data_IF_318991982514
#
_entry.id   IF_318991982514
#
_cell.length_a   1.000
_cell.length_b   1.000
_cell.length_c   1.000
_cell.angle_alpha   90.00
_cell.angle_beta   90.00
_cell.angle_gamma   90.00
#
_symmetry.space_group_name_H-M   'P 1'
#
loop_
_entity.id
_entity.type
_entity.pdbx_description
1 polymer ?
#
# COMPACT_ATOMS: atom_id res chain seq x y z
N UNK A 1 5.46 10.57 9.71
CA UNK A 1 4.76 9.22 9.30
C UNK A 1 3.29 9.32 8.29
N UNK A 2 2.54 10.07 8.74
CA UNK A 2 1.25 10.36 8.45
C UNK A 2 1.10 11.03 6.94
N UNK A 3 1.89 12.21 7.20
CA UNK A 3 2.17 13.27 5.65
C UNK A 3 2.91 12.45 4.83
N UNK A 4 4.02 11.09 4.66
CA UNK A 4 4.84 10.61 4.20
C UNK A 4 3.80 9.18 3.71
N UNK A 5 2.67 8.79 4.07
CA UNK A 5 1.78 7.78 3.88
C UNK A 5 0.13 8.27 3.63
N UNK A 6 0.21 9.48 3.49
CA UNK A 6 -1.04 9.83 2.90
C UNK A 6 -1.88 8.93 1.57
N UNK A 7 -0.48 9.06 0.68
CA UNK A 7 -1.71 8.29 -0.46
C UNK A 7 -2.03 6.99 -0.45
N UNK A 8 -0.93 6.18 0.88
CA UNK A 8 -1.57 5.16 0.53
C UNK A 8 -2.54 5.22 1.82
N UNK A 9 -2.92 5.48 2.70
CA UNK A 9 -4.17 5.90 3.77
C UNK A 9 -5.14 6.05 2.65
N UNK A 10 -5.55 7.01 1.55
CA UNK A 10 -6.66 7.04 0.97
C UNK A 10 -7.06 5.93 0.21
N UNK A 11 -6.07 5.72 -0.39
CA UNK A 11 -6.42 4.17 -0.94
C UNK A 11 -6.75 2.81 -0.09
N UNK A 12 -6.16 2.72 1.41
CA UNK A 12 -6.42 1.51 2.34
C UNK A 12 -8.19 2.54 2.31
N UNK A 13 -8.60 3.65 2.44
CA UNK A 13 -9.97 4.00 2.76
C UNK A 13 -10.87 3.41 1.59
N UNK A 14 -10.27 3.78 0.63
CA UNK A 14 -11.23 3.33 -0.50
C UNK A 14 -11.57 1.72 -0.64
N UNK A 15 -10.04 0.85 -0.33
CA UNK A 15 -9.96 -0.50 -0.11
C UNK A 15 -11.31 -1.02 0.92
N UNK A 16 -11.14 -0.08 1.66
CA UNK A 16 -12.32 -0.67 3.43
C UNK A 16 -13.46 -0.42 3.06
N UNK A 17 -13.77 0.38 2.22
CA UNK A 17 -15.51 0.78 1.60
C UNK A 17 -15.68 -0.03 0.32
N UNK A 18 -15.26 0.34 -0.59
CA UNK A 18 -15.88 -0.44 -1.79
C UNK A 18 -15.26 -1.99 -1.82
N UNK A 19 -16.89 -2.52 -1.91
CA UNK A 19 -17.56 -3.46 -2.67
C UNK A 19 -18.41 -3.98 -3.88
N UNK A 20 -17.45 -4.40 -4.29
CA UNK A 20 -18.49 -5.32 -5.67
C UNK A 20 -18.75 -6.74 -5.99
N UNK A 21 -20.00 -7.20 -5.66
CA UNK A 21 -20.13 -8.46 -5.81
C UNK A 21 -20.02 -9.34 -7.22
N UNK A 22 -20.51 -8.45 -8.26
CA UNK A 22 -20.36 -9.04 -9.53
C UNK A 22 -19.30 -9.64 -9.88
N UNK A 23 -17.91 -8.44 -9.44
CA UNK A 23 -16.41 -8.85 -9.55
C UNK A 23 -15.82 -9.56 -8.34
N UNK A 24 -16.80 -9.84 -7.65
CA UNK A 24 -16.14 -10.77 -6.09
C UNK A 24 -15.15 -10.19 -5.52
N UNK A 25 -15.64 -8.82 -5.57
CA UNK A 25 -14.39 -7.80 -4.77
C UNK A 25 -15.36 -7.70 -3.42
N UNK A 26 -15.02 -8.00 -1.80
CA UNK A 26 -15.34 -7.81 -0.72
C UNK A 26 -15.02 -6.60 -0.72
N UNK A 27 -14.84 -6.25 1.12
CA UNK A 27 -14.33 -4.50 1.62
C UNK A 27 -13.16 -5.58 2.46
N UNK A 28 -11.95 -4.50 2.30
CA UNK A 28 -11.26 -4.91 2.82
C UNK A 28 -10.28 -3.87 3.85
N UNK A 29 -10.47 -3.97 5.42
CA UNK A 29 -10.58 -2.98 5.82
C UNK A 29 -8.26 -3.07 6.62
N UNK A 30 -8.15 -4.83 5.99
CA UNK A 30 -6.95 -4.85 6.71
C UNK A 30 -5.45 -3.66 6.63
N UNK A 31 -5.51 -2.97 5.58
CA UNK A 31 -4.58 -1.98 4.69
C UNK A 31 -5.02 -0.76 5.76
N UNK A 32 -5.47 -0.54 6.09
CA UNK A 32 -5.92 0.62 7.22
C UNK A 32 -5.67 0.37 8.41
N UNK A 33 -6.15 -1.27 8.86
CA UNK A 33 -5.41 -1.76 10.42
C UNK A 33 -3.98 -1.22 10.26
N UNK A 34 -3.37 -1.61 9.07
CA UNK A 34 -1.85 -1.79 9.38
C UNK A 34 -1.24 -0.55 9.58
N UNK A 35 -1.98 0.50 8.95
CA UNK A 35 -1.53 1.93 9.04
C UNK A 35 -1.42 2.45 9.88
N UNK A 36 -2.64 2.27 11.07
CA UNK A 36 -2.85 2.87 12.36
C UNK A 36 -2.09 1.75 13.30
N UNK A 37 -1.84 0.68 12.89
CA UNK A 37 -0.81 -0.21 13.51
C UNK A 37 0.62 0.52 13.41
N UNK A 38 0.97 1.23 12.69
CA UNK A 38 2.10 1.38 12.28
C UNK A 38 2.17 2.70 12.65
N UNK A 39 0.96 3.73 12.88
CA UNK A 39 0.45 5.03 13.72
C UNK A 39 0.98 5.13 15.14
N UNK A 40 0.11 4.34 15.58
CA UNK A 40 -0.42 4.03 16.86
C UNK A 40 0.84 3.33 17.83
N UNK A 41 1.00 2.03 17.35
CA UNK A 41 1.60 0.79 18.25
C UNK A 41 3.52 0.94 17.79
N UNK A 42 3.80 1.70 16.26
CA UNK A 42 5.19 1.64 15.86
C UNK A 42 5.14 0.47 15.64
N UNK A 43 4.16 -0.40 14.49
CA UNK A 43 4.83 -1.33 13.87
C UNK A 43 5.12 -0.95 12.57
N UNK A 44 6.09 -2.23 12.08
CA UNK A 44 6.91 -2.51 10.82
C UNK A 44 6.24 -2.44 9.67
N UNK A 45 4.95 -2.32 9.33
CA UNK A 45 4.15 -3.40 8.23
C UNK A 45 4.42 -2.34 6.49
N UNK A 46 5.11 -2.75 5.85
CA UNK A 46 5.78 -1.70 4.57
C UNK A 46 4.68 -0.81 3.82
N UNK A 47 4.22 0.18 4.09
CA UNK A 47 2.91 0.79 3.72
C UNK A 47 2.93 1.37 2.02
N UNK A 48 3.11 0.26 1.08
CA UNK A 48 3.63 0.60 -0.49
C UNK A 48 2.30 0.68 -0.99
N UNK A 49 1.21 1.22 -2.31
CA UNK A 49 0.10 1.08 -3.04
C UNK A 49 -0.08 -0.19 -3.50
N UNK A 50 1.17 -0.68 -4.38
CA UNK A 50 1.06 -2.03 -4.78
C UNK A 50 0.66 -3.02 -4.26
N UNK A 51 0.83 -3.06 -2.65
CA UNK A 51 -0.25 -4.28 -2.00
C UNK A 51 -1.94 -4.22 -1.76
N UNK A 52 -2.71 -2.77 -2.12
CA UNK A 52 -3.56 -2.35 -2.33
C UNK A 52 -4.31 -2.87 -3.97
N UNK A 53 -3.28 -3.33 -4.36
CA UNK A 53 -4.21 -3.89 -5.70
C UNK A 53 -5.61 -4.69 -5.66
N UNK A 54 -6.61 -4.78 -6.12
CA UNK A 54 -7.72 -5.93 -6.02
C UNK A 54 -7.63 -7.23 -6.50
N UNK A 55 -6.28 -7.21 -8.03
CA UNK A 55 -5.91 -8.44 -8.00
C UNK A 55 -4.27 -7.97 -8.09
N UNK A 56 -3.59 -8.34 -7.26
CA UNK A 56 -1.86 -8.06 -7.14
C UNK A 56 -1.46 -9.54 -7.45
N UNK A 57 -0.12 -9.39 -8.11
CA UNK A 57 1.04 -10.40 -8.73
C UNK A 57 1.17 -11.20 -7.62
N UNK A 58 1.58 -12.16 -7.68
CA UNK A 58 1.94 -12.98 -6.19
C UNK A 58 2.97 -12.41 -5.39
N UNK A 59 3.92 -11.40 -6.44
CA UNK A 59 5.10 -10.57 -5.59
C UNK A 59 4.13 -9.67 -4.51
N UNK A 60 3.20 -9.34 -4.82
CA UNK A 60 2.28 -8.01 -3.82
C UNK A 60 1.20 -8.59 -3.22
N UNK A 61 1.11 -9.76 -3.45
CA UNK A 61 -0.32 -11.08 -2.46
C UNK A 61 -0.09 -10.29 -1.36
N UNK A 62 1.02 -10.56 -0.58
CA UNK A 62 1.77 -10.71 0.61
C UNK A 62 2.30 -9.15 1.64
N UNK A 63 1.99 -8.91 1.95
CA UNK A 63 2.90 -7.46 2.79
C UNK A 63 3.61 -7.89 3.67
N UNK A 64 4.74 -7.22 4.08
CA UNK A 64 5.83 -7.50 5.02
C UNK A 64 5.61 -6.53 5.99
N UNK A 65 5.85 -7.70 6.89
CA UNK A 65 5.96 -6.53 8.97
C UNK A 65 8.00 -6.86 8.87
N UNK A 66 8.42 -5.65 8.81
CA UNK A 66 9.69 -5.47 9.12
C UNK A 66 10.27 -5.76 10.77
N UNK A 67 8.97 -5.85 11.72
CA UNK A 67 9.31 -5.90 12.84
C UNK A 67 9.13 -7.73 13.26
N UNK A 68 8.71 -8.40 12.54
CA UNK A 68 8.35 -9.73 12.74
C UNK A 68 9.60 -11.05 11.98
N UNK A 69 10.33 -10.07 11.61
CA UNK A 69 11.29 -10.89 10.08
C UNK A 69 12.79 -10.99 11.29
N UNK A 70 12.64 -10.76 12.81
CA UNK A 70 14.04 -11.21 13.33
C UNK A 70 14.02 -11.93 13.99
N UNK A 71 13.07 -13.00 13.79
CA UNK A 71 13.20 -14.91 14.11
C UNK A 71 13.39 -15.58 13.16
N UNK A 72 13.25 -15.20 11.78
CA UNK A 72 13.27 -16.29 11.11
C UNK A 72 14.47 -15.88 9.42
N UNK A 73 15.51 -16.53 9.45
CA UNK A 73 16.18 -16.15 8.63
C UNK A 73 15.74 -15.85 7.08
N UNK A 74 15.30 -15.11 6.38
CA UNK A 74 15.27 -14.66 5.24
C UNK A 74 15.51 -13.15 5.07
N UNK A 75 16.60 -12.59 5.10
CA UNK A 75 17.43 -12.11 4.33
C UNK A 75 16.74 -11.24 2.81
N UNK A 76 16.10 -10.59 2.74
CA UNK A 76 15.40 -9.85 1.72
C UNK A 76 15.96 -8.49 1.63
N UNK A 77 17.16 -8.30 0.29
CA UNK A 77 18.00 -7.18 -0.16
C UNK A 77 16.65 -6.00 -0.52
N UNK A 78 16.02 -5.60 0.32
CA UNK A 78 15.65 -4.51 -0.26
C UNK A 78 16.00 -2.93 0.10
N UNK A 79 17.22 -3.13 -0.31
CA UNK A 79 18.40 -1.54 -0.28
C UNK A 79 17.03 -0.92 -1.73
N UNK A 80 17.49 0.48 -0.91
CA UNK A 80 16.89 1.87 -1.78
C UNK A 80 16.74 1.55 -3.16
N UNK A 81 16.42 1.74 -4.28
CA UNK A 81 16.19 2.65 -5.53
C UNK A 81 15.41 3.78 -5.35
N UNK A 82 15.53 5.10 -4.79
CA UNK A 82 15.16 6.37 -5.50
C UNK A 82 13.65 6.35 -5.76
N UNK A 83 13.31 7.80 -5.35
CA UNK A 83 13.41 8.78 -5.62
C UNK A 83 12.99 9.68 -6.90
N UNK A 84 11.98 9.43 -7.30
CA UNK A 84 11.13 10.14 -8.68
C UNK A 84 9.67 9.67 -8.58
N UNK A 85 8.78 10.31 -9.45
CA UNK A 85 7.95 9.57 -9.86
C UNK A 85 6.63 9.63 -9.38
N UNK A 86 5.83 10.55 -8.73
CA UNK A 86 4.23 10.58 -9.58
C UNK A 86 4.13 12.04 -9.37
N UNK A 87 4.64 13.35 -10.08
CA UNK A 87 3.58 14.24 -10.44
C UNK A 87 2.89 14.15 -11.47
N UNK A 88 1.44 14.66 -11.70
CA UNK A 88 0.42 14.55 -12.32
C UNK A 88 0.86 15.20 -13.54
N UNK A 89 1.40 14.63 -14.23
CA UNK A 89 1.29 15.71 -15.85
C UNK A 89 0.30 16.56 -16.01
N UNK A 90 0.16 17.79 -16.20
CA UNK A 90 -1.55 18.42 -16.33
C UNK A 90 -0.73 18.80 -17.87
N UNK A 91 -0.54 17.81 -18.86
CA UNK A 91 -1.12 17.99 -20.17
C UNK A 91 -2.09 17.43 -21.00
N UNK A 92 -3.22 17.64 -20.45
CA UNK A 92 -4.50 17.14 -21.54
C UNK A 92 -5.05 18.36 -21.76
N UNK A 93 -4.64 19.66 -22.18
CA UNK A 93 -5.29 20.33 -23.49
C UNK A 93 -5.83 19.81 -24.58
N UNK A 94 -6.45 19.28 -24.76
CA UNK A 94 -6.76 19.31 -26.50
C UNK A 94 -7.57 20.48 -26.71
N UNK A 95 -7.37 21.38 -28.20
CA UNK A 95 -7.90 21.42 -28.78
C UNK A 95 -7.76 21.73 -30.49
N UNK A 96 -9.13 21.52 -31.12
CA UNK A 96 -9.56 21.55 -32.60
C UNK A 96 -9.08 19.86 -32.94
#
# INVERSE_FOLDING_TARGET
MFAKHSWYFRNALVRANYRNIQKGIDYSPIYLVRFFRNLLLKDGWVLKNRYLHIRPTDEWKEQPNLNFQTGSGQKNNFINKEGEENVPSLSQVRPK
#
